data_IF_362681333018
#
_entry.id   IF_362681333018
#
_cell.length_a   1.000
_cell.length_b   1.000
_cell.length_c   1.000
_cell.angle_alpha   90.00
_cell.angle_beta   90.00
_cell.angle_gamma   90.00
#
_symmetry.space_group_name_H-M   'P 1'
#
loop_
_entity.id
_entity.type
_entity.pdbx_description
1 polymer ?
#
# COMPACT_ATOMS: atom_id res chain seq x y z
N UNK A 1 -5.40 25.24 21.34
CA UNK A 1 -4.01 25.23 20.34
C UNK A 1 -3.71 23.62 20.10
N UNK A 2 -4.11 22.71 21.15
CA UNK A 2 -4.21 21.24 20.78
C UNK A 2 -5.40 20.74 19.48
N UNK A 3 -6.09 21.20 19.27
CA UNK A 3 -6.80 20.81 17.98
C UNK A 3 -6.26 20.94 16.75
N UNK A 4 -5.54 22.22 16.86
CA UNK A 4 -4.32 22.00 15.35
C UNK A 4 -3.69 21.09 15.37
N UNK A 5 -3.16 20.91 16.42
CA UNK A 5 -1.92 19.82 15.64
C UNK A 5 -2.48 18.51 15.79
N UNK A 6 -3.54 18.16 16.49
CA UNK A 6 -4.16 17.21 16.07
C UNK A 6 -4.67 16.78 14.24
N UNK A 7 -4.69 17.83 13.85
CA UNK A 7 -5.68 18.18 12.76
C UNK A 7 -4.81 17.88 11.42
N UNK A 8 -3.17 18.29 12.04
CA UNK A 8 -1.79 18.54 11.30
C UNK A 8 -1.65 17.27 11.39
N UNK A 9 -1.37 16.34 12.13
CA UNK A 9 -0.66 15.28 12.44
C UNK A 9 -1.22 14.10 11.71
N UNK A 10 -2.82 13.98 11.57
CA UNK A 10 -3.52 12.92 10.81
C UNK A 10 -3.67 13.20 8.96
N UNK A 11 -3.63 14.72 9.14
CA UNK A 11 -3.02 15.18 7.60
C UNK A 11 -2.05 14.07 6.73
N UNK A 12 -0.39 14.67 8.01
CA UNK A 12 0.21 14.14 7.69
C UNK A 12 0.88 12.67 7.69
N UNK A 13 -0.06 11.82 8.44
CA UNK A 13 -0.54 10.88 8.00
C UNK A 13 -1.22 10.18 7.06
N UNK A 14 -2.07 10.76 6.77
CA UNK A 14 -3.52 10.53 5.59
C UNK A 14 -2.75 10.85 3.84
N UNK A 15 -1.64 11.88 4.08
CA UNK A 15 -0.72 12.14 2.61
C UNK A 15 0.56 10.99 2.87
N UNK A 16 1.00 10.93 3.78
CA UNK A 16 2.30 9.77 3.15
C UNK A 16 1.83 8.63 3.57
N UNK A 17 0.53 8.23 3.87
CA UNK A 17 0.04 6.87 3.83
C UNK A 17 -0.28 6.91 2.34
N UNK A 18 -0.67 7.72 2.12
CA UNK A 18 -1.55 7.50 0.77
C UNK A 18 -0.26 7.43 -0.52
N UNK A 19 0.89 7.99 -0.13
CA UNK A 19 2.13 8.30 -0.90
C UNK A 19 2.46 6.53 -0.85
N UNK A 20 2.61 5.92 0.38
CA UNK A 20 3.49 4.76 0.53
C UNK A 20 2.36 3.50 0.01
N UNK A 21 1.08 3.43 0.22
CA UNK A 21 -0.05 3.44 -0.36
C UNK A 21 0.00 2.33 -2.03
N UNK A 22 0.36 3.46 -2.82
CA UNK A 22 0.43 3.61 -4.19
C UNK A 22 1.92 2.79 -4.23
N UNK A 23 2.90 4.05 -3.94
CA UNK A 23 4.43 3.46 -4.26
C UNK A 23 4.78 2.15 -4.05
N UNK A 24 4.54 1.35 -2.85
CA UNK A 24 4.29 -0.63 -2.52
C UNK A 24 3.85 -1.18 -3.40
N UNK A 25 2.57 -0.70 -3.60
CA UNK A 25 1.48 -1.13 -4.96
C UNK A 25 2.17 -1.06 -6.54
N UNK A 26 2.70 -0.18 -6.36
CA UNK A 26 3.53 0.25 -7.76
C UNK A 26 4.81 -1.12 -8.15
N UNK A 27 5.79 -0.75 -7.16
CA UNK A 27 6.82 -1.28 -6.92
C UNK A 27 7.10 -2.78 -6.46
N UNK A 28 5.76 -2.67 -5.91
CA UNK A 28 5.63 -4.32 -5.76
C UNK A 28 6.69 -4.79 -4.59
N UNK A 29 6.36 -3.89 -3.51
CA UNK A 29 7.83 -4.08 -2.15
C UNK A 29 7.15 -5.20 -1.45
N UNK A 30 7.69 -6.03 -1.05
CA UNK A 30 7.47 -7.26 -0.13
C UNK A 30 7.60 -6.91 1.09
N UNK A 31 7.38 -8.18 2.09
CA UNK A 31 7.60 -8.43 3.47
C UNK A 31 7.22 -7.32 4.31
N UNK A 32 5.60 -6.91 3.76
CA UNK A 32 5.07 -6.05 4.55
C UNK A 32 4.27 -6.10 5.29
N UNK A 33 4.81 -5.74 7.00
CA UNK A 33 4.07 -5.81 8.49
C UNK A 33 4.18 -4.43 8.90
N UNK A 34 3.82 -4.69 9.90
CA UNK A 34 3.82 -3.78 11.18
C UNK A 34 4.82 -3.42 11.58
N UNK A 35 5.82 -4.19 11.69
CA UNK A 35 7.45 -4.07 12.38
C UNK A 35 8.16 -3.31 10.80
N UNK A 36 7.77 -2.83 10.01
CA UNK A 36 8.38 -2.50 8.39
C UNK A 36 7.70 -1.03 8.36
N UNK A 37 6.78 -0.65 9.18
CA UNK A 37 5.77 0.32 8.76
C UNK A 37 6.43 1.39 10.03
N UNK A 38 6.76 2.34 10.02
CA UNK A 38 7.74 3.50 11.50
C UNK A 38 6.57 4.22 11.13
N UNK A 39 6.17 5.33 11.61
CA UNK A 39 5.34 6.62 12.24
C UNK A 39 6.26 7.52 12.84
N UNK A 40 6.54 8.63 12.32
CA UNK A 40 7.66 9.75 12.75
C UNK A 40 6.64 10.26 13.68
N UNK A 41 6.95 10.87 14.67
CA UNK A 41 6.42 11.97 15.65
C UNK A 41 5.52 13.35 15.01
N UNK A 42 6.17 13.60 13.89
CA UNK A 42 4.53 14.44 13.27
C UNK A 42 3.80 14.24 12.34
N UNK A 43 3.97 12.72 12.49
CA UNK A 43 2.64 12.21 12.13
C UNK A 43 2.67 11.28 10.68
N UNK A 44 4.08 11.19 10.19
CA UNK A 44 4.55 10.72 8.92
C UNK A 44 4.83 9.34 9.06
N UNK A 45 4.09 8.37 7.93
CA UNK A 45 4.66 7.17 8.14
C UNK A 45 5.00 6.87 7.05
N UNK A 46 5.95 5.97 6.76
CA UNK A 46 7.48 5.75 6.44
C UNK A 46 7.88 4.22 6.06
N UNK A 47 7.82 3.55 5.32
CA UNK A 47 8.18 2.30 5.34
C UNK A 47 9.90 2.03 5.43
N UNK A 48 10.64 1.15 5.74
CA UNK A 48 11.71 0.73 5.91
C UNK A 48 12.24 -0.89 5.32
N UNK A 49 13.25 -1.35 5.24
CA UNK A 49 13.49 -2.84 4.86
C UNK A 49 12.99 -3.37 3.58
N UNK A 50 13.69 -2.77 2.61
CA UNK A 50 13.06 -3.34 1.58
C UNK A 50 13.96 -3.73 0.36
N UNK A 51 14.21 -5.19 0.96
CA UNK A 51 14.88 -6.11 0.73
C UNK A 51 14.32 -6.94 -0.71
N UNK A 52 12.75 -6.63 -0.81
CA UNK A 52 12.24 -7.67 -1.75
C UNK A 52 11.07 -6.54 -2.50
N UNK A 53 10.97 -6.40 -3.79
CA UNK A 53 10.53 -5.77 -4.64
C UNK A 53 10.27 -6.37 -5.92
N UNK A 54 9.32 -5.70 -7.17
CA UNK A 54 9.20 -6.14 -7.78
C UNK A 54 8.35 -7.22 -8.34
N UNK A 55 7.67 -7.97 -7.34
CA UNK A 55 7.10 -9.27 -7.08
C UNK A 55 8.13 -10.29 -6.83
N UNK A 56 9.15 -10.11 -6.82
CA UNK A 56 10.05 -11.31 -5.75
C UNK A 56 9.99 -11.47 -4.29
N UNK A 57 8.69 -12.01 -4.02
CA UNK A 57 7.76 -12.48 -2.89
C UNK A 57 7.94 -13.51 -2.90
N UNK A 58 8.52 -13.66 -0.95
CA UNK A 58 9.15 -15.20 -0.60
C UNK A 58 7.90 -16.16 -0.30
N UNK A 59 8.63 -17.27 -1.06
CA UNK A 59 7.44 -18.05 -0.78
C UNK A 59 7.15 -18.92 0.01
N UNK A 60 6.39 -19.72 0.88
CA UNK A 60 6.58 -20.73 1.79
C UNK A 60 5.70 -22.14 1.07
N UNK A 61 6.49 -23.40 1.62
CA UNK A 61 5.33 -24.08 0.83
C UNK A 61 4.93 -24.27 -0.71
N UNK A 62 5.72 -23.32 -1.71
CA UNK A 62 5.22 -23.02 -3.16
C UNK A 62 4.18 -21.77 -3.40
N UNK A 63 3.48 -21.20 -1.89
CA UNK A 63 2.20 -20.28 -1.54
C UNK A 63 3.16 -19.00 -1.13
N UNK A 64 2.95 -17.97 -2.29
CA UNK A 64 3.56 -17.19 -2.14
C UNK A 64 2.76 -15.91 -0.46
N UNK A 65 3.43 -16.11 -0.05
CA UNK A 65 3.52 -15.27 1.41
C UNK A 65 2.56 -13.93 1.47
N UNK A 66 2.26 -12.98 0.67
CA UNK A 66 1.87 -12.31 0.05
C UNK A 66 0.55 -11.77 -0.81
N UNK A 67 -0.19 -11.91 0.45
CA UNK A 67 -1.97 -12.28 0.10
C UNK A 67 -2.38 -10.26 -0.34
N UNK A 68 -2.16 -9.59 -0.55
CA UNK A 68 -2.27 -8.52 -0.94
C UNK A 68 -1.74 -7.86 -1.38
N UNK A 69 -2.43 -6.61 -2.14
CA UNK A 69 -1.42 -5.84 -3.17
C UNK A 69 -0.65 -5.24 -2.50
N UNK A 70 -0.72 -4.12 -1.41
CA UNK A 70 -0.24 -3.34 -0.27
C UNK A 70 -1.34 -3.48 1.26
N UNK A 71 -0.25 -3.09 1.87
CA UNK A 71 -0.86 -3.00 3.58
C UNK A 71 -1.79 -1.52 3.70
N UNK A 72 -3.13 -1.89 3.93
CA UNK A 72 -3.88 -0.34 4.56
C UNK A 72 -4.57 -1.38 5.48
N UNK A 73 -4.07 -1.16 6.97
CA UNK A 73 -4.77 -1.97 8.02
C UNK A 73 -5.55 -1.28 8.66
N UNK A 74 -6.77 -1.76 9.44
CA UNK A 74 -7.95 -0.84 9.92
C UNK A 74 -7.72 0.14 10.47
N UNK A 75 -6.73 0.36 11.28
CA UNK A 75 -5.90 1.06 12.46
C UNK A 75 -5.23 2.30 11.69
N UNK A 76 -4.97 2.12 10.39
CA UNK A 76 -4.56 2.81 9.77
C UNK A 76 -5.86 3.87 9.00
N UNK A 77 -7.28 2.98 8.66
CA UNK A 77 -8.41 3.78 7.99
C UNK A 77 -8.94 4.27 9.23
N UNK A 78 -8.89 4.09 10.51
CA UNK A 78 -9.13 4.47 11.72
C UNK A 78 -8.87 6.22 12.36
N UNK A 79 -7.36 6.09 12.06
CA UNK A 79 -6.61 7.25 12.00
C UNK A 79 -6.84 8.34 10.69
N UNK A 80 -6.90 7.94 9.88
CA UNK A 80 -7.41 8.81 8.27
C UNK A 80 -8.85 9.25 8.53
N UNK A 81 -9.74 8.06 9.61
CA UNK A 81 -10.98 8.57 9.65
C UNK A 81 -11.13 9.87 10.74
N UNK A 82 -9.81 9.74 11.71
CA UNK A 82 -9.93 10.71 13.02
C UNK A 82 -10.78 10.50 14.21
N UNK A 83 -10.94 8.96 14.49
CA UNK A 83 -11.97 8.84 15.04
C UNK A 83 -13.51 9.01 14.73
N UNK A 84 -14.03 8.99 13.90
CA UNK A 84 -15.22 9.81 13.72
C UNK A 84 -15.86 8.56 12.52
N UNK A 85 -16.30 7.16 12.87
CA UNK A 85 -16.31 6.03 12.28
C UNK A 85 -18.12 6.73 11.07
N UNK A 86 -18.60 8.20 11.25
CA UNK A 86 -19.49 8.05 10.36
C UNK A 86 -18.92 9.30 9.34
N UNK A 87 -17.52 10.00 9.17
CA UNK A 87 -16.88 10.55 8.76
C UNK A 87 -16.36 9.94 7.25
N UNK A 88 -17.22 9.67 6.55
CA UNK A 88 -16.75 8.97 4.87
C UNK A 88 -16.36 10.27 4.56
N UNK A 89 -15.96 11.68 4.35
CA UNK A 89 -15.37 12.65 3.40
C UNK A 89 -13.86 11.98 3.94
N UNK A 90 -13.17 12.17 4.95
CA UNK A 90 -11.70 11.81 4.96
C UNK A 90 -11.45 10.87 4.37
N UNK A 91 -12.23 9.75 4.66
CA UNK A 91 -11.74 8.87 3.80
C UNK A 91 -12.18 8.92 2.10
N UNK A 92 -12.73 9.27 1.95
CA UNK A 92 -12.96 9.57 0.59
C UNK A 92 -12.32 10.75 0.09
N UNK A 93 -11.23 11.79 0.51
CA UNK A 93 -10.41 12.66 0.68
C UNK A 93 -8.96 11.83 0.39
N UNK A 94 -8.70 10.67 1.42
CA UNK A 94 -7.62 9.67 0.96
C UNK A 94 -7.68 8.86 -0.65
N UNK A 95 -8.86 8.16 -0.51
CA UNK A 95 -8.98 7.88 -1.70
C UNK A 95 -8.66 8.63 -3.17
N UNK A 96 -9.01 9.72 -3.00
CA UNK A 96 -8.52 10.93 -3.96
C UNK A 96 -6.92 11.40 -3.68
N UNK A 97 -6.33 10.79 -2.95
CA UNK A 97 -4.78 11.18 -2.60
C UNK A 97 -4.18 10.25 -3.34
N UNK A 98 -4.51 8.77 -3.08
CA UNK A 98 -4.04 8.04 -3.97
C UNK A 98 -4.80 7.40 -5.60
N UNK A 99 -5.74 7.77 -5.97
CA UNK A 99 -6.09 7.91 -7.28
C UNK A 99 -4.80 9.23 -7.73
N UNK A 100 -5.07 10.00 -7.31
CA UNK A 100 -3.78 11.15 -7.45
C UNK A 100 -2.12 10.81 -8.10
N UNK A 101 -2.09 9.95 -6.60
CA UNK A 101 -0.83 10.11 -6.99
C UNK A 101 -0.37 8.43 -7.92
N UNK A 102 -1.18 7.55 -8.15
CA UNK A 102 -1.03 6.71 -9.15
C UNK A 102 -1.41 7.23 -10.26
N UNK A 103 -2.12 8.03 -10.51
CA UNK A 103 -2.44 8.77 -11.64
C UNK A 103 -0.98 9.54 -12.26
N UNK A 104 -0.34 9.89 -11.46
CA UNK A 104 0.90 11.16 -11.59
C UNK A 104 2.12 9.80 -11.74
N UNK A 105 2.16 9.09 -11.46
CA UNK A 105 3.41 7.72 -11.48
C UNK A 105 3.12 6.84 -12.50
N UNK A 106 1.93 6.89 -13.28
CA UNK A 106 1.28 6.18 -14.33
C UNK A 106 1.68 7.29 -15.85
N UNK A 107 1.40 8.35 -15.38
CA UNK A 107 2.07 9.37 -16.42
C UNK A 107 3.11 9.48 -16.65
N UNK A 108 3.92 9.15 -15.80
CA UNK A 108 6.06 9.14 -16.10
C UNK A 108 6.33 7.48 -15.94
N UNK A 109 5.37 6.53 -16.14
CA UNK A 109 5.31 5.08 -16.07
C UNK A 109 6.88 4.72 -17.03
N UNK A 110 7.00 5.57 -17.78
CA UNK A 110 8.18 4.86 -19.18
C UNK A 110 9.46 5.35 -18.40
N UNK A 111 9.35 6.84 -17.48
CA UNK A 111 10.53 6.92 -16.81
C UNK A 111 11.21 5.88 -15.79
N UNK A 112 10.05 5.27 -15.06
CA UNK A 112 10.09 4.07 -14.02
C UNK A 112 10.92 2.99 -14.87
N UNK A 113 9.89 2.56 -16.16
CA UNK A 113 10.69 1.58 -16.97
C UNK A 113 11.90 1.70 -17.09
N UNK A 114 12.70 2.75 -17.73
CA UNK A 114 13.74 3.35 -18.16
C UNK A 114 15.00 2.68 -17.00
N UNK A 115 14.60 3.50 -15.65
CA UNK A 115 15.65 3.63 -14.61
C UNK A 115 16.01 2.15 -14.48
N UNK A 116 14.62 1.29 -14.37
CA UNK A 116 14.50 -0.12 -13.76
C UNK A 116 15.58 -0.93 -15.16
N UNK A 117 14.96 -0.57 -16.06
CA UNK A 117 15.68 -1.43 -17.49
C UNK A 117 17.67 -0.92 -17.39
N UNK A 118 18.27 0.19 -16.81
CA UNK A 118 19.20 0.60 -16.66
C UNK A 118 19.77 -0.57 -15.29
N UNK A 119 19.20 -0.33 -14.39
CA UNK A 119 19.45 -1.09 -13.14
C UNK A 119 19.51 -2.72 -13.23
N UNK A 120 19.20 -2.60 -14.27
CA UNK A 120 19.12 -4.76 -14.75
C UNK A 120 21.40 -4.73 -14.46
N UNK A 121 21.58 -3.61 -15.31
CA UNK A 121 23.62 -4.02 -15.19
C UNK A 121 23.84 -4.15 -13.90
N UNK A 122 23.37 -3.52 -12.96
CA UNK A 122 23.94 -3.35 -11.69
C UNK A 122 24.28 -5.19 -11.08
N UNK A 123 23.54 -6.30 -11.54
CA UNK A 123 23.09 -7.31 -10.80
C UNK A 123 22.27 -7.66 -10.00
N UNK A 124 21.58 -7.11 -9.48
CA UNK A 124 20.58 -6.94 -8.30
C UNK A 124 19.92 -8.00 -8.48
N UNK A 125 19.51 -8.87 -7.49
CA UNK A 125 18.82 -9.99 -7.62
C UNK A 125 17.11 -10.06 -8.15
N UNK A 126 16.87 -9.05 -7.95
CA UNK A 126 15.26 -9.10 -7.57
C UNK A 126 15.49 -8.27 -9.21
N UNK A 127 16.42 -7.67 -9.63
CA UNK A 127 16.51 -7.39 -10.83
C UNK A 127 17.19 -7.80 -12.49
N UNK A 128 16.93 -9.26 -12.17
CA UNK A 128 17.89 -10.08 -13.19
C UNK A 128 16.69 -10.46 -14.22
N UNK A 129 15.96 -10.60 -14.44
CA UNK A 129 15.11 -11.21 -15.85
C UNK A 129 14.09 -9.61 -16.11
N UNK A 130 13.47 -9.82 -18.00
CA UNK A 130 12.54 -9.38 -18.14
C UNK A 130 11.57 -9.22 -17.48
N UNK A 131 11.02 -9.98 -16.93
CA UNK A 131 9.87 -10.06 -15.85
C UNK A 131 9.89 -9.29 -14.96
N UNK A 132 10.91 -8.79 -14.30
CA UNK A 132 11.21 -7.93 -12.93
C UNK A 132 10.70 -6.48 -13.47
N UNK A 133 11.04 -6.07 -14.86
CA UNK A 133 10.47 -4.75 -15.87
C UNK A 133 8.80 -4.80 -16.26
N UNK A 134 8.20 -6.07 -16.27
CA UNK A 134 6.83 -6.24 -16.68
C UNK A 134 6.34 -6.28 -15.75
N UNK A 135 6.68 -6.44 -14.50
CA UNK A 135 5.45 -6.49 -12.84
C UNK A 135 5.19 -4.80 -12.90
N UNK A 136 6.59 -4.12 -13.25
CA UNK A 136 6.18 -2.46 -13.38
C UNK A 136 4.97 -1.91 -14.18
N UNK A 137 5.09 -2.78 -15.82
CA UNK A 137 4.53 -2.34 -16.82
C UNK A 137 2.84 -2.93 -16.04
N UNK A 138 2.67 -3.76 -15.77
CA UNK A 138 1.48 -4.42 -15.33
C UNK A 138 0.97 -3.95 -13.98
N UNK A 139 1.50 -3.17 -13.34
CA UNK A 139 1.24 -2.57 -12.31
C UNK A 139 0.43 -0.98 -12.44
N UNK A 140 1.39 -0.57 -13.26
CA UNK A 140 1.19 1.05 -13.86
C UNK A 140 -0.06 1.01 -15.16
N UNK A 141 -0.35 -0.52 -15.45
CA UNK A 141 -1.58 -0.76 -16.53
C UNK A 141 -1.06 -0.04 -17.78
N UNK A 142 0.12 0.32 -18.18
CA UNK A 142 0.71 1.51 -19.18
C UNK A 142 0.38 0.86 -20.69
N UNK A 143 -0.61 -0.40 -20.34
CA UNK A 143 -1.01 -0.64 -22.16
C UNK A 143 -2.34 -0.36 -22.15
N UNK A 144 -3.44 0.70 -21.22
CA UNK A 144 -4.19 0.79 -21.15
C UNK A 144 -5.03 1.88 -21.31
N UNK A 145 -6.07 2.54 -21.22
CA UNK A 145 -6.08 3.88 -21.34
C UNK A 145 -6.12 4.59 -19.87
N UNK A 146 -6.26 5.59 -19.31
CA UNK A 146 -5.97 5.79 -18.20
C UNK A 146 -7.34 5.72 -17.38
N UNK A 147 -8.35 5.54 -18.13
CA UNK A 147 -9.88 5.11 -17.14
C UNK A 147 -9.01 3.48 -17.00
N UNK A 148 -8.93 2.77 -17.64
CA UNK A 148 -8.87 1.61 -17.22
C UNK A 148 -7.86 1.24 -16.50
N UNK A 149 -6.64 2.19 -16.46
CA UNK A 149 -5.48 1.65 -15.85
C UNK A 149 -5.47 2.42 -13.92
N UNK A 150 -6.43 3.60 -13.84
CA UNK A 150 -7.15 3.63 -12.71
C UNK A 150 -8.45 2.60 -12.33
N UNK A 151 -9.55 1.94 -12.92
CA UNK A 151 -10.16 1.27 -12.71
C UNK A 151 -9.66 -0.29 -11.65
N UNK A 152 -8.22 -0.48 -12.99
CA UNK A 152 -7.20 -1.64 -12.26
C UNK A 152 -6.91 -1.17 -11.04
N UNK A 153 -6.15 0.00 -10.50
CA UNK A 153 -5.91 0.30 -9.45
C UNK A 153 -6.97 0.07 -8.43
N UNK A 154 -7.92 0.50 -8.51
CA UNK A 154 -9.08 0.54 -7.26
C UNK A 154 -9.85 -1.07 -7.21
N UNK A 155 -9.44 -1.82 -8.22
CA UNK A 155 -9.88 -3.41 -7.77
C UNK A 155 -8.73 -4.05 -6.69
N UNK A 156 -7.76 -3.46 -6.90
CA UNK A 156 -6.43 -3.71 -6.01
C UNK A 156 -6.36 -3.06 -4.79
N UNK A 157 -7.03 -2.01 -4.55
CA UNK A 157 -7.39 -0.92 -3.32
C UNK A 157 -8.30 -1.77 -2.41
N UNK A 158 -9.74 -2.10 -3.67
CA UNK A 158 -10.63 -2.78 -2.72
C UNK A 158 -10.13 -4.32 -2.20
N UNK A 159 -9.33 -4.95 -3.00
CA UNK A 159 -8.96 -5.84 -2.20
C UNK A 159 -7.79 -5.97 -1.24
N UNK A 160 -7.38 -5.26 -1.14
CA UNK A 160 -6.56 -4.64 0.04
C UNK A 160 -7.25 -4.45 1.36
N UNK A 161 -8.18 -3.41 0.96
CA UNK A 161 -9.06 -3.12 1.77
C UNK A 161 -10.14 -4.35 2.76
N UNK A 162 -10.66 -4.99 1.78
CA UNK A 162 -11.77 -5.58 2.16
C UNK A 162 -10.36 -7.11 2.98
N UNK A 163 -9.31 -7.29 2.79
CA UNK A 163 -8.43 -8.47 3.64
C UNK A 163 -8.41 -7.61 4.63
N UNK A 164 -7.93 -6.54 5.03
CA UNK A 164 -7.98 -5.64 6.27
C UNK A 164 -9.09 -6.07 7.37
N UNK A 165 -10.41 -5.86 6.68
CA UNK A 165 -11.07 -5.96 7.27
C UNK A 165 -11.20 -7.22 8.01
N UNK A 166 -11.39 -8.08 7.20
CA UNK A 166 -11.73 -9.57 7.27
C UNK A 166 -10.43 -10.09 8.44
N UNK A 167 -9.00 -9.91 8.63
CA UNK A 167 -8.50 -10.11 9.41
C UNK A 167 -8.47 -9.99 10.91
N UNK A 168 -9.26 -8.24 10.95
CA UNK A 168 -9.61 -7.69 11.98
C UNK A 168 -10.91 -8.62 12.83
N UNK A 169 -11.78 -8.86 11.52
CA UNK A 169 -13.40 -9.80 12.33
C UNK A 169 -12.74 -10.75 12.88
N UNK A 170 -11.99 -11.75 11.99
CA UNK A 170 -11.24 -13.24 12.62
C UNK A 170 -10.44 -13.41 13.63
N UNK A 171 -9.70 -11.67 13.69
CA UNK A 171 -9.30 -11.64 15.25
C UNK A 171 -10.00 -10.72 16.43
N UNK A 172 -11.20 -10.58 16.33
CA UNK A 172 -12.25 -10.13 17.33
C UNK A 172 -13.30 -11.49 17.63
N UNK A 173 -13.43 -12.21 16.69
CA UNK A 173 -13.80 -13.57 16.66
C UNK A 173 -13.14 -14.34 17.73
N UNK A 174 -11.59 -14.23 17.20
CA UNK A 174 -11.09 -15.53 18.32
C UNK A 174 -10.52 -14.46 19.61
N UNK A 175 -10.55 -13.43 20.23
CA UNK A 175 -10.60 -13.21 21.28
C UNK A 175 -12.22 -13.43 21.92
N UNK A 176 -12.91 -13.17 21.78
CA UNK A 176 -14.30 -13.47 21.69
C UNK A 176 -14.51 -14.74 22.15
N UNK A 177 -13.83 -15.61 21.64
CA UNK A 177 -14.04 -17.52 22.18
C UNK A 177 -12.97 -17.50 22.88
N UNK A 178 -12.09 -16.68 22.90
CA UNK A 178 -11.06 -17.12 24.27
C UNK A 178 -11.72 -15.97 25.31
N UNK A 179 -12.77 -15.15 25.26
CA UNK A 179 -12.93 -14.49 26.49
C UNK A 179 -14.29 -15.59 26.94
N UNK A 180 -15.03 -16.24 26.06
CA UNK A 180 -16.21 -17.50 26.34
C UNK A 180 -15.67 -18.67 27.50
N UNK A 181 -14.78 -18.53 27.65
CA UNK A 181 -13.65 -19.95 27.99
C UNK A 181 -13.22 -19.44 29.69
N UNK A 182 -13.49 -18.59 30.30
CA UNK A 182 -13.29 -18.21 31.91
C UNK A 182 -14.83 -18.49 32.33
#
# INVERSE_FOLDING_TARGET
>A
MEEGGNFKLGMEFTLSCAGYCVATYVLGIGDRHIDNIMIHENGQLFHIDFGHFLGNFKTKFGINRERVPFILTHDFVHVIQQDKTSNNEKFERFRGYCEQAYSILRHHGLLFLQLFALMQATGLPELSSSKDIQYLKDTLALGKTEEEGLKHFWVKFNEALRESWKTKVNWLAHNLTKDNRQ
#
